data_IF_498268733661
#
_entry.id   IF_498268733661
#
_cell.length_a   1.000
_cell.length_b   1.000
_cell.length_c   1.000
_cell.angle_alpha   90.00
_cell.angle_beta   90.00
_cell.angle_gamma   90.00
#
_symmetry.space_group_name_H-M   'P 1'
#
loop_
_entity.id
_entity.type
_entity.pdbx_description
1 polymer ?
#
# COMPACT_ATOMS: atom_id res chain seq x y z
N UNK A 1 -1.76 17.20 8.77
CA UNK A 1 -3.24 17.10 7.95
C UNK A 1 -3.26 15.79 7.21
N UNK A 2 -4.38 15.54 7.05
CA UNK A 2 -4.50 13.97 5.92
C UNK A 2 -5.22 14.43 4.81
N UNK A 3 -3.60 14.46 3.88
CA UNK A 3 -3.77 14.62 2.91
C UNK A 3 -4.88 13.75 1.65
N UNK A 4 -4.94 12.53 2.21
CA UNK A 4 -5.90 11.12 1.61
C UNK A 4 -7.32 12.22 1.82
N UNK A 5 -7.64 12.80 2.75
CA UNK A 5 -8.90 13.38 3.42
C UNK A 5 -9.69 14.83 1.58
N UNK A 6 -8.21 15.03 1.56
CA UNK A 6 -8.28 16.01 0.60
C UNK A 6 -8.80 15.76 -0.84
N UNK A 7 -8.15 14.77 -1.12
CA UNK A 7 -7.92 14.08 -2.58
C UNK A 7 -9.37 13.22 -3.08
N UNK A 8 -9.61 12.52 -1.70
CA UNK A 8 -10.71 11.47 -2.10
C UNK A 8 -12.25 12.95 -2.22
N UNK A 9 -11.92 13.72 -1.13
CA UNK A 9 -13.37 15.14 -1.22
C UNK A 9 -12.83 15.54 -2.74
N UNK A 10 -11.69 15.78 -2.73
CA UNK A 10 -12.01 16.48 -4.60
C UNK A 10 -11.86 15.61 -5.91
N UNK A 11 -12.04 14.41 -5.46
CA UNK A 11 -12.05 13.03 -6.35
C UNK A 11 -10.94 13.32 -7.34
N UNK A 12 -9.38 13.97 -6.94
CA UNK A 12 -8.03 14.28 -7.44
C UNK A 12 -8.26 13.17 -8.59
N UNK A 13 -7.64 13.34 -9.93
CA UNK A 13 -7.37 11.67 -10.19
C UNK A 13 -6.83 12.40 -12.24
N UNK A 14 -5.51 11.94 -12.38
CA UNK A 14 -5.00 11.23 -11.44
C UNK A 14 -3.93 11.34 -10.15
N UNK A 15 -3.65 10.83 -9.38
CA UNK A 15 -2.97 11.11 -8.01
C UNK A 15 -1.92 10.17 -8.23
N UNK A 16 -0.72 11.19 -7.63
CA UNK A 16 1.06 10.31 -7.62
C UNK A 16 1.28 9.24 -7.28
N UNK A 17 1.47 8.47 -7.14
CA UNK A 17 2.12 7.81 -5.62
C UNK A 17 3.64 7.47 -5.31
N UNK A 18 4.37 7.95 -5.22
CA UNK A 18 5.69 7.27 -4.69
C UNK A 18 5.68 6.36 -3.20
N UNK A 19 6.41 5.08 -3.39
CA UNK A 19 6.34 4.10 -2.71
C UNK A 19 7.33 3.27 -2.69
N UNK A 20 8.26 3.03 -1.19
CA UNK A 20 8.73 2.44 -0.66
C UNK A 20 8.51 0.84 -0.11
N UNK A 21 8.78 -0.25 -0.25
CA UNK A 21 9.00 -0.95 1.07
C UNK A 21 9.72 -1.42 1.45
N UNK A 22 10.15 -1.37 2.51
CA UNK A 22 11.75 -1.68 3.22
C UNK A 22 11.31 -3.47 4.05
N UNK A 23 11.67 -4.29 3.75
CA UNK A 23 12.05 -6.19 4.28
C UNK A 23 12.23 -5.71 6.12
N UNK A 24 11.29 -6.66 6.64
CA UNK A 24 12.15 -6.74 8.16
C UNK A 24 13.29 -7.25 7.77
N UNK A 25 14.16 -6.66 8.95
CA UNK A 25 15.62 -7.32 9.57
C UNK A 25 15.42 -8.16 9.18
N UNK A 26 16.53 -9.12 9.27
CA UNK A 26 16.97 -10.51 9.32
C UNK A 26 18.53 -10.70 9.72
N UNK A 27 18.56 -11.93 10.64
CA UNK A 27 19.74 -11.61 11.33
C UNK A 27 20.42 -13.10 10.33
N UNK A 28 21.90 -11.79 9.80
CA UNK A 28 23.08 -12.28 9.11
C UNK A 28 23.83 -12.80 10.30
N UNK A 29 25.30 -13.08 9.68
CA UNK A 29 25.92 -14.08 10.77
C UNK A 29 26.51 -13.34 11.66
N UNK A 30 26.40 -11.41 11.29
CA UNK A 30 27.24 -10.95 12.28
C UNK A 30 26.56 -9.60 13.11
N UNK A 31 25.21 -10.29 12.70
CA UNK A 31 24.25 -9.20 13.17
C UNK A 31 22.95 -9.23 12.54
N UNK A 32 21.99 -7.78 13.02
CA UNK A 32 20.81 -7.54 11.96
C UNK A 32 21.62 -7.15 10.86
N UNK A 33 21.11 -7.48 9.74
CA UNK A 33 20.72 -7.18 8.35
C UNK A 33 20.04 -6.58 7.60
N UNK A 34 19.72 -5.22 6.98
CA UNK A 34 18.84 -4.49 6.24
C UNK A 34 18.86 -5.02 4.57
N UNK A 35 17.66 -5.63 4.39
CA UNK A 35 17.67 -5.26 3.01
C UNK A 35 17.37 -4.54 2.18
N UNK A 36 17.67 -4.42 1.15
CA UNK A 36 17.57 -3.53 -0.08
C UNK A 36 15.85 -3.26 0.27
N UNK A 37 15.40 -2.00 -0.28
CA UNK A 37 14.05 -1.74 -0.36
C UNK A 37 13.65 -2.10 -1.57
N UNK A 38 12.14 -2.40 -1.77
CA UNK A 38 11.44 -2.11 -2.76
C UNK A 38 11.05 -0.98 -3.28
N UNK A 39 11.19 -0.20 -4.57
CA UNK A 39 10.34 1.31 -5.29
C UNK A 39 9.42 0.79 -5.85
N UNK A 40 8.49 2.02 -6.18
CA UNK A 40 8.04 2.57 -7.28
C UNK A 40 9.01 3.03 -8.35
N UNK A 41 9.02 2.72 -9.76
CA UNK A 41 9.89 3.86 -10.17
C UNK A 41 9.35 4.76 -9.80
N UNK A 42 10.82 5.85 -10.20
CA UNK A 42 10.26 6.94 -10.50
C UNK A 42 9.49 7.74 -11.58
N UNK A 43 8.80 8.83 -11.29
CA UNK A 43 8.21 9.38 -9.95
C UNK A 43 7.62 9.41 -9.62
N UNK A 44 6.94 8.08 -10.27
CA UNK A 44 5.93 7.88 -9.05
C UNK A 44 5.21 6.93 -10.08
N UNK A 45 4.01 6.35 -9.72
CA UNK A 45 2.81 6.00 -10.25
C UNK A 45 1.06 6.24 -10.11
N UNK A 46 0.54 6.65 -11.62
CA UNK A 46 -0.48 7.24 -11.45
C UNK A 46 -1.52 6.07 -10.74
N UNK A 47 -2.61 7.02 -9.80
CA UNK A 47 -3.81 5.73 -9.32
C UNK A 47 -4.84 6.28 -9.99
N UNK A 48 -5.61 6.17 -10.54
CA UNK A 48 -7.54 6.76 -10.84
C UNK A 48 -8.07 6.48 -9.50
N UNK A 49 -8.98 7.15 -9.48
CA UNK A 49 -9.89 7.72 -8.85
C UNK A 49 -11.45 6.77 -9.18
N UNK A 50 -11.66 5.78 -8.76
CA UNK A 50 -13.35 5.37 -8.26
C UNK A 50 -13.95 5.53 -7.09
N UNK A 51 -15.33 6.15 -7.31
CA UNK A 51 -16.38 6.35 -6.42
C UNK A 51 -16.92 4.97 -5.46
N UNK A 52 -17.33 5.56 -4.52
CA UNK A 52 -18.03 4.43 -3.70
C UNK A 52 -18.91 3.85 -4.43
N UNK A 53 -19.14 2.32 -4.23
CA UNK A 53 -19.84 1.44 -4.99
C UNK A 53 -20.84 0.87 -4.17
N UNK A 54 -22.72 0.31 -4.74
CA UNK A 54 -23.07 -0.88 -3.97
C UNK A 54 -23.39 -1.45 -5.04
N UNK A 55 -22.83 -2.63 -4.07
CA UNK A 55 -22.89 -4.31 -4.63
C UNK A 55 -23.80 -4.97 -3.90
N UNK A 56 -24.80 -5.90 -4.77
CA UNK A 56 -25.22 -7.05 -4.64
C UNK A 56 -24.58 -8.43 -3.92
N UNK A 57 -24.65 -9.19 -3.18
CA UNK A 57 -23.73 -10.54 -3.26
C UNK A 57 -25.18 -11.74 -2.75
N UNK A 58 -25.61 -12.21 -2.46
CA UNK A 58 -25.88 -13.35 -2.16
C UNK A 58 -27.73 -12.57 -1.59
N UNK A 59 -27.79 -12.23 -2.14
CA UNK A 59 -29.58 -10.96 -1.47
C UNK A 59 -28.87 -9.87 -0.31
N UNK A 60 -27.81 -9.43 -0.41
CA UNK A 60 -27.30 -8.55 0.70
C UNK A 60 -26.95 -7.48 -0.34
N UNK A 61 -26.90 -6.16 0.31
CA UNK A 61 -26.02 -4.88 -0.47
C UNK A 61 -24.69 -4.64 0.52
N UNK A 62 -23.54 -4.72 0.14
CA UNK A 62 -22.98 -3.53 0.29
C UNK A 62 -22.18 -2.68 -0.29
N UNK A 63 -21.83 -1.61 0.51
CA UNK A 63 -20.83 -0.24 0.12
C UNK A 63 -19.90 -0.36 0.23
N UNK A 64 -18.70 -0.82 -0.58
CA UNK A 64 -17.66 -0.44 -1.23
C UNK A 64 -17.14 0.88 -1.67
N UNK A 65 -16.32 1.20 -0.11
CA UNK A 65 -15.72 2.65 -0.15
C UNK A 65 -14.70 2.81 -1.67
N UNK A 66 -14.68 4.36 -1.79
CA UNK A 66 -14.23 4.74 -2.56
C UNK A 66 -12.95 4.58 -2.70
N UNK A 67 -11.92 4.39 -3.67
CA UNK A 67 -10.67 3.67 -3.43
C UNK A 67 -9.84 4.66 -5.14
N UNK A 68 -8.29 4.74 -4.76
CA UNK A 68 -7.49 4.73 -6.03
C UNK A 68 -6.57 3.62 -6.47
N UNK A 69 -6.37 3.27 -7.52
CA UNK A 69 -6.03 2.09 -7.98
C UNK A 69 -5.04 2.37 -9.28
N UNK A 70 -4.21 1.66 -9.21
CA UNK A 70 -2.84 1.81 -10.10
C UNK A 70 -3.53 1.07 -11.67
N UNK A 71 -3.58 1.90 -12.91
CA UNK A 71 -4.11 1.46 -14.08
C UNK A 71 -3.41 0.73 -14.56
N UNK A 72 -2.63 0.15 -14.40
CA UNK A 72 -1.35 -1.34 -15.28
C UNK A 72 -1.17 -1.92 -13.78
N UNK A 73 -0.78 -2.96 -13.91
CA UNK A 73 0.38 -4.17 -13.38
C UNK A 73 1.04 -3.64 -13.62
N UNK A 74 1.92 -3.02 -12.29
CA UNK A 74 3.13 -2.44 -11.81
C UNK A 74 4.31 -3.09 -11.80
N UNK A 75 4.60 -4.68 -12.21
CA UNK A 75 5.13 -5.30 -12.76
C UNK A 75 5.79 -4.66 -14.46
N UNK A 76 4.83 -4.65 -15.33
CA UNK A 76 5.01 -4.05 -16.78
C UNK A 76 6.24 -2.90 -17.21
N UNK A 77 6.37 -2.15 -15.94
CA UNK A 77 7.42 -0.82 -15.62
C UNK A 77 8.45 -0.87 -15.30
N UNK A 78 8.83 -2.36 -14.67
CA UNK A 78 10.26 -2.29 -14.16
C UNK A 78 11.28 -3.32 -15.25
N UNK A 79 11.16 -2.55 -16.09
CA UNK A 79 12.26 -3.39 -16.98
C UNK A 79 12.95 -2.89 -17.50
N UNK A 80 13.72 -2.59 -16.16
CA UNK A 80 15.06 -2.23 -16.08
C UNK A 80 16.47 -3.02 -15.07
N UNK A 81 16.02 -3.88 -14.28
CA UNK A 81 16.86 -4.39 -13.60
C UNK A 81 16.67 -5.85 -13.18
N UNK A 82 17.14 -6.98 -13.46
CA UNK A 82 17.67 -8.50 -12.98
C UNK A 82 16.08 -9.03 -13.27
N UNK A 83 16.06 -10.54 -13.68
CA UNK A 83 15.00 -11.55 -13.67
C UNK A 83 14.59 -11.33 -12.65
N UNK A 84 14.28 -10.74 -11.58
CA UNK A 84 13.21 -10.80 -10.49
C UNK A 84 11.83 -10.24 -10.89
N UNK A 85 10.70 -11.05 -9.92
CA UNK A 85 9.55 -10.76 -10.08
C UNK A 85 9.63 -9.82 -9.08
N UNK A 86 8.65 -8.42 -9.85
CA UNK A 86 8.92 -7.15 -9.50
C UNK A 86 7.83 -7.20 -8.27
N UNK A 87 8.41 -6.23 -6.73
CA UNK A 87 7.36 -6.61 -5.36
C UNK A 87 6.67 -6.25 -5.67
N UNK A 88 6.13 -4.80 -6.20
CA UNK A 88 4.75 -3.94 -6.61
C UNK A 88 4.08 -4.56 -7.52
N UNK A 89 2.71 -5.16 -7.54
CA UNK A 89 2.19 -6.05 -8.16
C UNK A 89 1.05 -4.89 -9.01
N UNK A 90 0.19 -4.75 -7.56
CA UNK A 90 -1.03 -3.99 -7.72
C UNK A 90 -0.82 -3.02 -6.15
N UNK A 91 -1.63 -1.82 -6.26
CA UNK A 91 -1.60 -1.07 -5.17
C UNK A 91 -3.02 -0.11 -4.91
N UNK A 92 -3.54 -0.36 -4.15
CA UNK A 92 -5.11 0.39 -4.03
C UNK A 92 -4.68 1.36 -2.67
N UNK A 93 -5.25 2.47 -2.63
CA UNK A 93 -5.55 2.88 -1.57
C UNK A 93 -7.12 3.33 -1.29
N UNK A 94 -7.42 2.85 -0.52
CA UNK A 94 -9.46 2.71 0.25
C UNK A 94 -9.56 4.22 1.19
N UNK A 95 -10.54 4.87 0.65
CA UNK A 95 -11.30 5.60 1.83
C UNK A 95 -11.84 4.64 3.04
N UNK A 96 -12.10 5.50 4.53
CA UNK A 96 -13.01 5.02 5.55
C UNK A 96 -14.35 4.47 4.86
N UNK A 97 -14.44 3.34 5.56
CA UNK A 97 -15.46 2.89 5.20
C UNK A 97 -16.53 2.24 6.51
N UNK A 98 -17.59 1.72 6.57
CA UNK A 98 -18.50 0.87 7.96
C UNK A 98 -17.60 -0.08 8.25
N UNK A 99 -16.55 -0.65 7.69
CA UNK A 99 -15.79 -1.67 8.26
C UNK A 99 -14.50 -1.24 8.81
N UNK A 100 -13.76 -0.28 8.22
CA UNK A 100 -12.56 0.18 8.27
C UNK A 100 -12.60 1.65 8.57
N UNK A 101 -12.11 2.35 9.40
CA UNK A 101 -13.20 3.91 9.94
C UNK A 101 -11.49 4.65 9.57
N UNK A 102 -10.87 3.81 9.17
CA UNK A 102 -9.27 4.42 8.51
C UNK A 102 -9.21 4.08 6.83
N UNK A 103 -8.26 5.10 6.26
CA UNK A 103 -8.01 5.14 5.25
C UNK A 103 -6.61 3.71 5.11
N UNK A 104 -6.82 2.39 3.80
CA UNK A 104 -5.82 1.71 4.40
C UNK A 104 -5.06 1.76 3.04
N UNK A 105 -3.78 1.27 2.78
CA UNK A 105 -3.32 1.00 1.33
C UNK A 105 -3.48 -0.28 1.58
N UNK A 106 -3.37 -1.19 0.42
CA UNK A 106 -2.89 -2.52 -0.04
C UNK A 106 -1.84 -2.56 -0.92
N UNK A 107 -1.26 -3.63 -0.70
CA UNK A 107 -0.33 -3.67 -2.02
C UNK A 107 -0.12 -5.35 -2.22
N UNK A 108 -0.42 -5.65 -3.18
CA UNK A 108 -0.71 -7.06 -3.93
C UNK A 108 -1.94 -8.12 -3.37
N UNK A 109 -2.90 -7.12 -2.53
CA UNK A 109 -3.59 -8.09 -1.66
C UNK A 109 -2.87 -8.66 -0.66
N UNK A 110 -1.64 -8.32 -0.55
CA UNK A 110 -0.87 -9.34 0.78
C UNK A 110 -0.89 -8.36 2.16
N UNK A 111 -0.53 -7.20 1.73
CA UNK A 111 0.25 -5.78 2.44
C UNK A 111 -0.92 -5.33 2.53
N UNK A 112 -1.20 -4.57 3.90
CA UNK A 112 -2.41 -3.93 4.19
C UNK A 112 -2.30 -2.63 5.28
N UNK A 113 -1.87 -1.81 5.16
CA UNK A 113 -1.51 -0.47 6.61
C UNK A 113 -2.36 0.30 6.38
N UNK A 114 -2.77 1.54 7.66
CA UNK A 114 -3.04 2.83 7.64
C UNK A 114 -1.94 3.66 7.72
N UNK A 115 -2.15 4.40 6.44
CA UNK A 115 -0.97 5.58 6.57
C UNK A 115 -0.97 6.92 7.27
N UNK A 116 0.52 6.73 7.82
CA UNK A 116 0.29 7.73 8.83
C UNK A 116 1.10 8.92 8.03
N UNK A 117 0.32 10.39 8.04
CA UNK A 117 0.47 11.56 7.76
C UNK A 117 1.74 12.08 8.73
N UNK A 118 2.65 12.65 7.67
CA UNK A 118 4.06 13.34 8.69
C UNK A 118 3.27 15.09 9.18
N UNK A 119 3.70 15.12 10.26
CA UNK A 119 2.70 16.60 11.14
C UNK A 119 3.22 17.70 10.20
N UNK A 120 4.50 18.30 9.36
CA UNK A 120 4.93 19.40 8.79
C UNK A 120 4.14 19.25 7.81
N UNK A 121 3.19 18.69 7.25
CA UNK A 121 1.98 19.17 6.26
C UNK A 121 2.45 18.93 4.87
N UNK A 122 3.67 18.32 4.96
CA UNK A 122 3.87 17.04 3.47
C UNK A 122 3.36 16.15 3.31
N UNK A 123 2.83 15.89 1.78
CA UNK A 123 2.09 14.60 1.63
C UNK A 123 2.81 13.20 1.57
N UNK A 124 4.29 13.36 2.42
CA UNK A 124 4.97 12.27 2.95
C UNK A 124 3.95 11.59 4.29
N UNK A 125 3.97 9.94 3.74
CA UNK A 125 3.15 9.33 5.06
C UNK A 125 4.17 8.15 5.32
N UNK A 126 3.68 7.30 6.16
CA UNK A 126 4.64 5.99 6.50
C UNK A 126 3.78 5.01 7.49
N UNK A 127 3.68 3.68 6.99
CA UNK A 127 2.49 2.80 7.33
C UNK A 127 3.68 1.56 7.95
N UNK A 128 2.80 0.61 8.52
CA UNK A 128 3.90 -0.70 8.69
C UNK A 128 2.66 -1.84 8.81
N UNK A 129 2.75 -3.07 8.29
CA UNK A 129 2.02 -4.24 8.59
C UNK A 129 2.81 -5.51 8.55
N UNK A 130 1.95 -6.17 10.02
CA UNK A 130 2.94 -7.62 10.06
C UNK A 130 2.17 -8.54 9.26
N UNK A 131 2.99 -9.12 8.01
CA UNK A 131 2.69 -10.40 7.22
C UNK A 131 2.26 -11.59 8.43
N UNK A 132 1.29 -12.18 8.38
CA UNK A 132 0.97 -13.25 9.17
C UNK A 132 1.50 -14.76 7.89
N UNK A 133 2.37 -15.71 8.88
CA UNK A 133 2.84 -16.17 8.41
C UNK A 133 2.35 -17.53 7.80
N UNK A 134 2.09 -17.59 6.37
CA UNK A 134 1.81 -18.58 5.79
C UNK A 134 1.28 -20.04 6.77
N UNK A 135 0.25 -20.97 6.72
CA UNK A 135 0.08 -22.18 7.46
C UNK A 135 0.98 -22.60 7.46
N UNK A 136 0.82 -23.25 8.61
CA UNK A 136 1.72 -24.92 9.22
C UNK A 136 2.31 -24.69 9.96
N UNK A 137 2.27 -25.25 11.22
CA UNK A 137 2.80 -25.97 12.32
C UNK A 137 3.69 -24.65 13.02
N UNK A 138 3.42 -24.82 14.26
CA UNK A 138 4.41 -24.78 15.69
C UNK A 138 5.00 -22.99 15.94
N UNK A 139 4.90 -22.29 17.02
CA UNK A 139 5.51 -21.58 17.72
C UNK A 139 4.83 -20.06 17.21
N UNK A 140 4.40 -19.00 17.74
CA UNK A 140 4.11 -17.89 17.86
C UNK A 140 5.50 -16.93 17.47
N UNK A 141 5.53 -17.50 16.08
CA UNK A 141 6.40 -16.03 15.36
C UNK A 141 5.80 -14.74 15.30
N UNK A 142 5.93 -14.04 15.79
CA UNK A 142 5.61 -12.38 15.63
C UNK A 142 6.04 -12.33 14.02
N UNK A 143 4.96 -12.11 13.67
CA UNK A 143 5.71 -12.00 11.84
C UNK A 143 5.97 -10.91 11.47
N UNK A 144 6.77 -11.16 10.21
CA UNK A 144 7.97 -10.15 10.03
C UNK A 144 7.61 -8.65 9.56
N UNK A 145 7.71 -7.76 10.32
CA UNK A 145 7.37 -6.09 10.30
C UNK A 145 7.95 -5.83 8.94
N UNK A 146 6.93 -5.16 8.08
CA UNK A 146 7.38 -4.33 7.19
C UNK A 146 7.03 -3.07 7.37
N UNK A 147 7.90 -2.10 6.55
CA UNK A 147 8.18 -0.44 6.91
C UNK A 147 7.49 -0.26 5.41
N UNK A 148 6.26 0.60 5.45
CA UNK A 148 6.41 1.81 3.96
C UNK A 148 6.15 3.06 4.17
N UNK A 149 6.92 3.61 3.07
CA UNK A 149 7.57 5.10 3.30
C UNK A 149 6.69 5.52 1.66
N UNK A 150 5.93 6.61 1.94
CA UNK A 150 5.42 6.79 0.60
C UNK A 150 4.95 8.44 0.46
N UNK A 151 4.98 8.92 -0.93
CA UNK A 151 4.72 10.59 -1.01
C UNK A 151 3.12 10.76 -1.98
N UNK A 152 2.77 11.57 -1.88
CA UNK A 152 1.36 11.85 -2.56
C UNK A 152 1.40 12.95 -3.49
N UNK A 153 1.39 13.59 -4.79
CA UNK A 153 1.10 14.24 -5.27
C UNK A 153 0.52 14.24 -6.89
N UNK A 154 -0.15 15.73 -7.13
CA UNK A 154 -0.70 16.07 -8.08
C UNK A 154 -0.02 15.87 -9.57
#
# INVERSE_FOLDING_TARGET
MNWLSEYFAQRTSPLSLSLWAHPPLVLGPDGPVCRPPHSLPYPGVELVFSPAEQVERDGRIYTLPARYEATAPLAARVAGHGDAEPFFRTVSIFAPSQFNPDFFVTINGEYAFAPVFRPDGSPGFSGMCATGAGDGTSGRRTGATWLFQGYLSI
#
